data_IF_025458444212
#
_entry.id   IF_025458444212
#
_cell.length_a   1.000
_cell.length_b   1.000
_cell.length_c   1.000
_cell.angle_alpha   90.00
_cell.angle_beta   90.00
_cell.angle_gamma   90.00
#
_symmetry.space_group_name_H-M   'P 1'
#
loop_
_entity.id
_entity.type
_entity.pdbx_description
1 polymer ?
#
# COMPACT_ATOMS: atom_id res chain seq x y z
N UNK A 1 -19.18 12.60 -25.50
CA UNK A 1 -19.32 13.10 -23.80
C UNK A 1 -19.09 11.63 -23.67
N UNK A 2 -17.56 10.95 -23.21
CA UNK A 2 -17.10 9.52 -22.34
C UNK A 2 -17.18 10.16 -21.10
N UNK A 3 -18.20 10.68 -20.21
CA UNK A 3 -17.71 10.83 -18.17
C UNK A 3 -18.04 9.74 -17.74
N UNK A 4 -16.94 9.74 -16.98
CA UNK A 4 -16.43 8.78 -15.77
C UNK A 4 -16.39 9.29 -14.31
N UNK A 5 -16.98 8.81 -13.42
CA UNK A 5 -17.07 9.55 -12.22
C UNK A 5 -15.81 8.43 -11.60
N UNK A 6 -14.80 9.18 -10.81
CA UNK A 6 -13.81 9.21 -9.98
C UNK A 6 -14.29 9.33 -8.72
N UNK A 7 -14.35 8.52 -7.95
CA UNK A 7 -14.58 8.33 -6.33
C UNK A 7 -13.44 8.35 -5.71
N UNK A 8 -13.09 9.29 -4.68
CA UNK A 8 -11.94 9.16 -3.62
C UNK A 8 -12.81 9.12 -1.82
N UNK A 9 -12.57 8.04 -1.39
CA UNK A 9 -13.38 7.50 -0.39
C UNK A 9 -12.44 7.76 1.00
N UNK A 10 -11.98 9.02 1.11
CA UNK A 10 -11.05 9.83 2.21
C UNK A 10 -11.11 9.49 3.23
N UNK A 11 -10.39 9.55 4.21
CA UNK A 11 -9.98 9.46 5.95
C UNK A 11 -11.28 10.51 6.55
N UNK A 12 -11.23 11.80 5.88
CA UNK A 12 -12.10 13.31 6.17
C UNK A 12 -13.15 13.27 5.15
N UNK A 13 -12.90 13.30 4.07
CA UNK A 13 -14.21 13.32 2.97
C UNK A 13 -14.10 12.61 1.94
N UNK A 14 -15.63 12.25 1.38
CA UNK A 14 -15.49 11.58 0.52
C UNK A 14 -15.38 12.33 -0.84
N UNK A 15 -14.95 12.42 -1.70
CA UNK A 15 -15.19 13.34 -2.95
C UNK A 15 -15.41 12.70 -4.51
N UNK A 16 -16.08 13.00 -5.07
CA UNK A 16 -16.26 12.95 -6.26
C UNK A 16 -15.84 13.93 -7.84
N UNK A 17 -15.35 13.30 -8.31
CA UNK A 17 -15.23 13.76 -9.74
C UNK A 17 -15.68 13.34 -10.83
N UNK A 18 -15.93 13.98 -12.09
CA UNK A 18 -16.62 14.04 -13.08
C UNK A 18 -15.11 14.34 -14.15
N UNK A 19 -14.59 13.54 -15.11
CA UNK A 19 -14.10 13.63 -16.48
C UNK A 19 -14.38 13.28 -17.74
N UNK A 20 -14.66 13.91 -18.65
CA UNK A 20 -15.10 13.46 -20.11
C UNK A 20 -13.43 13.68 -20.78
N UNK A 21 -13.57 12.33 -21.24
CA UNK A 21 -12.51 10.97 -22.01
C UNK A 21 -12.19 12.15 -23.24
N UNK A 22 -13.50 12.75 -24.26
CA UNK A 22 -13.66 12.90 -25.52
C UNK A 22 -12.83 14.17 -25.34
N UNK A 23 -13.11 15.37 -24.18
CA UNK A 23 -12.88 16.51 -24.09
C UNK A 23 -11.54 16.82 -22.76
N UNK A 24 -10.77 15.72 -22.15
CA UNK A 24 -10.06 15.97 -21.74
C UNK A 24 -10.20 16.98 -20.45
N UNK A 25 -11.29 17.15 -19.56
CA UNK A 25 -11.61 17.93 -18.98
C UNK A 25 -12.38 17.26 -17.69
N UNK A 26 -12.16 18.52 -16.40
CA UNK A 26 -13.18 17.91 -15.31
C UNK A 26 -14.34 18.14 -15.61
N UNK A 27 -15.23 17.85 -15.65
CA UNK A 27 -16.93 18.54 -16.01
C UNK A 27 -17.14 19.14 -14.14
N UNK A 28 -16.59 18.71 -13.23
CA UNK A 28 -17.24 19.27 -12.10
C UNK A 28 -16.63 18.28 -11.37
N UNK A 29 -16.47 18.44 -9.41
CA UNK A 29 -16.81 17.74 -8.66
C UNK A 29 -17.80 18.08 -7.62
N UNK A 30 -17.46 17.60 -6.36
CA UNK A 30 -18.53 17.05 -5.64
C UNK A 30 -17.65 16.74 -4.30
N UNK A 31 -18.32 17.15 -3.03
CA UNK A 31 -17.34 16.44 -1.62
C UNK A 31 -18.50 16.54 -0.52
N UNK A 32 -18.36 15.57 0.25
CA UNK A 32 -19.22 15.41 1.39
C UNK A 32 -18.04 14.65 2.85
N UNK A 33 -18.17 15.18 4.09
CA UNK A 33 -17.65 14.14 5.04
C UNK A 33 -17.90 12.53 4.84
N UNK A 34 -16.87 11.85 5.15
CA UNK A 34 -17.07 10.31 5.09
C UNK A 34 -17.38 9.82 6.23
N UNK A 35 -18.65 9.04 5.78
CA UNK A 35 -19.45 8.45 6.74
C UNK A 35 -18.95 6.84 7.07
N UNK A 36 -17.93 6.77 7.39
CA UNK A 36 -17.32 5.31 7.55
C UNK A 36 -17.70 4.46 8.83
N UNK A 37 -17.61 5.57 9.79
CA UNK A 37 -18.47 5.02 10.98
C UNK A 37 -19.73 4.55 11.03
N UNK A 38 -20.58 4.90 9.97
CA UNK A 38 -21.73 4.74 10.20
C UNK A 38 -21.90 4.18 8.77
N UNK A 39 -22.43 4.46 7.90
CA UNK A 39 -22.80 4.06 6.28
C UNK A 39 -21.74 4.97 5.80
N UNK A 40 -21.09 4.08 4.60
CA UNK A 40 -19.74 4.86 3.84
C UNK A 40 -20.89 5.57 2.75
N UNK A 41 -21.95 4.61 2.51
CA UNK A 41 -23.21 5.10 1.22
C UNK A 41 -23.79 6.43 1.41
N UNK A 42 -23.77 6.97 2.49
CA UNK A 42 -24.15 8.52 2.92
C UNK A 42 -23.20 9.71 2.37
N UNK A 43 -22.42 9.41 2.98
CA UNK A 43 -20.98 10.14 2.71
C UNK A 43 -21.10 10.35 0.86
N UNK A 44 -21.10 9.31 0.45
CA UNK A 44 -21.13 8.98 -1.53
C UNK A 44 -22.73 9.37 -1.44
N UNK A 45 -23.36 9.65 -1.19
CA UNK A 45 -24.86 10.26 -1.74
C UNK A 45 -24.75 11.80 -1.77
N UNK A 46 -24.27 11.96 -0.49
CA UNK A 46 -24.10 13.57 -0.17
C UNK A 46 -23.64 14.29 -1.23
N UNK A 47 -21.77 13.74 -1.49
CA UNK A 47 -21.10 13.55 -2.56
C UNK A 47 -21.76 13.86 -3.83
N UNK A 48 -22.14 12.72 -4.46
CA UNK A 48 -22.95 12.86 -5.79
C UNK A 48 -23.93 13.99 -5.52
N UNK A 49 -24.95 14.13 -5.33
CA UNK A 49 -25.73 15.43 -4.49
C UNK A 49 -25.31 17.13 -4.51
N UNK A 50 -24.02 17.09 -3.91
CA UNK A 50 -23.41 18.55 -4.01
C UNK A 50 -22.46 18.36 -5.57
N UNK A 51 -22.11 17.50 -5.78
CA UNK A 51 -21.57 17.28 -7.86
C UNK A 51 -22.81 17.97 -8.77
N UNK A 52 -23.96 17.07 -8.50
CA UNK A 52 -25.47 16.98 -9.09
C UNK A 52 -25.28 18.91 -9.40
N UNK A 53 -25.57 18.97 -8.20
CA UNK A 53 -25.79 20.61 -8.41
C UNK A 53 -24.65 21.52 -9.22
N UNK A 54 -23.38 21.19 -9.49
CA UNK A 54 -22.44 22.01 -10.64
C UNK A 54 -22.72 21.26 -11.99
N UNK A 55 -22.64 19.93 -12.25
CA UNK A 55 -22.88 19.35 -13.59
C UNK A 55 -24.21 19.21 -14.12
N UNK A 56 -24.84 19.33 -13.28
CA UNK A 56 -26.49 18.57 -13.30
C UNK A 56 -26.79 16.85 -13.30
N UNK A 57 -27.69 16.34 -13.76
CA UNK A 57 -27.38 14.65 -14.22
C UNK A 57 -26.68 14.27 -15.26
N UNK A 58 -26.02 13.36 -14.98
CA UNK A 58 -24.93 13.04 -16.19
C UNK A 58 -25.21 10.83 -15.75
N UNK A 59 -25.18 10.86 -16.93
CA UNK A 59 -25.19 9.48 -17.05
C UNK A 59 -23.63 8.84 -17.65
N UNK A 60 -22.96 8.04 -16.05
CA UNK A 60 -21.60 7.79 -16.24
C UNK A 60 -21.37 6.14 -16.71
N UNK A 61 -20.16 6.48 -17.78
CA UNK A 61 -20.19 5.08 -18.97
C UNK A 61 -19.49 4.49 -17.83
N UNK A 62 -18.34 4.79 -16.75
CA UNK A 62 -17.30 4.03 -15.94
C UNK A 62 -17.79 4.66 -14.38
N UNK A 63 -17.50 4.08 -13.74
CA UNK A 63 -16.98 4.54 -11.68
C UNK A 63 -16.07 3.51 -11.46
N UNK A 64 -14.97 4.44 -11.34
CA UNK A 64 -13.90 3.81 -10.21
C UNK A 64 -13.70 4.36 -9.33
N UNK A 65 -12.98 4.00 -8.01
CA UNK A 65 -12.93 4.54 -6.41
C UNK A 65 -11.66 3.66 -6.21
N UNK A 66 -11.38 5.03 -5.30
CA UNK A 66 -9.84 4.62 -4.11
C UNK A 66 -10.16 4.84 -3.04
N UNK A 67 -10.14 4.48 -2.19
CA UNK A 67 -10.21 4.53 -0.49
C UNK A 67 -8.75 4.45 0.31
N UNK A 68 -8.97 5.82 1.04
CA UNK A 68 -7.52 5.42 2.60
C UNK A 68 -8.71 5.27 3.76
N UNK A 69 -10.02 5.64 3.72
CA UNK A 69 -10.92 5.31 4.65
C UNK A 69 -11.13 4.55 5.51
N UNK A 70 -10.20 3.16 5.44
CA UNK A 70 -10.43 1.89 5.95
C UNK A 70 -9.22 1.93 7.11
N UNK A 71 -8.06 3.38 6.94
CA UNK A 71 -6.95 3.43 8.05
C UNK A 71 -5.98 2.72 7.03
N UNK A 72 -4.65 3.34 7.50
CA UNK A 72 -3.29 2.78 6.97
C UNK A 72 -3.22 1.27 7.25
N UNK A 73 -2.30 0.81 6.48
CA UNK A 73 -2.15 -0.74 6.81
C UNK A 73 -0.59 -0.95 7.53
N UNK A 74 -0.65 -0.96 8.88
CA UNK A 74 0.34 -1.55 9.48
C UNK A 74 1.19 -2.49 9.50
N UNK A 75 2.84 -2.73 9.21
CA UNK A 75 2.81 -3.88 9.31
C UNK A 75 4.16 -3.55 10.14
N UNK A 76 4.64 -5.03 10.17
CA UNK A 76 5.81 -6.16 10.64
C UNK A 76 6.60 -6.54 9.67
N UNK A 77 7.98 -6.11 9.38
CA UNK A 77 8.66 -7.13 8.42
C UNK A 77 10.22 -7.87 9.42
N UNK A 78 10.06 -9.00 9.05
CA UNK A 78 11.37 -10.21 9.97
C UNK A 78 12.16 -10.71 8.94
N UNK A 79 13.06 -10.04 9.05
CA UNK A 79 14.63 -10.64 8.17
C UNK A 79 15.80 -11.60 8.40
N UNK A 80 16.25 -11.71 7.69
CA UNK A 80 17.74 -12.67 7.73
C UNK A 80 18.49 -11.75 9.10
N UNK A 81 19.30 -10.82 8.32
CA UNK A 81 20.07 -9.70 8.50
C UNK A 81 19.59 -8.02 8.31
N UNK A 82 20.35 -7.43 9.08
CA UNK A 82 19.09 -6.09 8.64
C UNK A 82 19.34 -5.38 7.41
N UNK A 83 20.72 -5.93 6.93
CA UNK A 83 21.40 -4.84 5.64
C UNK A 83 21.11 -5.64 4.14
N UNK A 84 20.60 -7.03 4.44
CA UNK A 84 19.99 -7.69 3.51
C UNK A 84 18.71 -7.79 3.19
N UNK A 85 18.13 -9.19 3.93
CA UNK A 85 16.24 -9.73 3.10
C UNK A 85 15.73 -8.84 4.13
N UNK A 86 15.39 -8.08 5.21
CA UNK A 86 15.24 -7.70 6.22
C UNK A 86 15.19 -6.13 5.75
N UNK A 87 16.13 -5.22 5.05
CA UNK A 87 15.92 -3.93 4.53
C UNK A 87 14.86 -4.37 2.92
N UNK A 88 15.52 -5.87 2.24
CA UNK A 88 14.03 -5.77 1.20
C UNK A 88 12.99 -6.33 1.36
N UNK A 89 12.57 -6.78 2.75
CA UNK A 89 11.38 -6.87 3.34
C UNK A 89 10.90 -5.60 3.62
N UNK A 90 11.49 -4.70 4.54
CA UNK A 90 10.83 -3.25 4.68
C UNK A 90 10.57 -2.35 3.37
N UNK A 91 11.09 -2.66 2.44
CA UNK A 91 11.50 -1.81 1.03
C UNK A 91 9.79 -2.47 0.31
N UNK A 92 9.44 -3.62 0.40
CA UNK A 92 8.93 -4.51 -0.30
C UNK A 92 7.36 -3.52 0.88
N UNK A 93 7.44 -4.02 1.78
CA UNK A 93 6.47 -2.92 2.42
C UNK A 93 5.83 -1.64 2.58
N UNK A 94 6.88 -0.89 2.52
CA UNK A 94 6.96 0.62 2.02
C UNK A 94 6.61 0.78 0.14
N UNK A 95 7.07 -0.16 -0.53
CA UNK A 95 6.67 0.37 -2.19
C UNK A 95 4.95 -0.63 -2.51
N UNK A 96 4.31 -1.30 -1.32
CA UNK A 96 3.02 -1.33 -1.13
C UNK A 96 2.22 -0.67 -0.50
N UNK A 97 2.85 0.43 0.08
CA UNK A 97 2.12 1.61 0.92
C UNK A 97 2.10 1.25 2.52
N UNK A 98 2.41 0.54 3.04
CA UNK A 98 2.13 0.06 3.98
C UNK A 98 3.19 1.04 5.02
N UNK A 99 2.44 1.35 6.39
CA UNK A 99 3.16 2.01 7.68
C UNK A 99 4.12 0.73 8.22
N UNK A 100 5.43 0.74 8.11
CA UNK A 100 6.38 -0.22 8.64
C UNK A 100 6.43 0.28 10.12
N UNK A 101 5.51 -0.42 10.66
CA UNK A 101 5.91 -0.36 12.52
C UNK A 101 7.46 -0.61 13.32
N UNK A 102 7.87 -1.80 12.83
CA UNK A 102 8.89 -2.03 13.18
C UNK A 102 9.78 -3.15 12.04
N UNK A 103 10.76 -3.79 11.57
CA UNK A 103 11.52 -4.59 11.32
C UNK A 103 13.06 -5.07 11.91
N UNK A 104 12.42 -6.39 12.11
CA UNK A 104 13.05 -7.48 13.38
C UNK A 104 14.29 -8.23 12.20
N UNK A 105 15.27 -8.74 12.56
CA UNK A 105 16.18 -9.44 11.77
C UNK A 105 17.35 -10.79 12.88
N UNK A 106 17.83 -11.64 12.32
CA UNK A 106 18.27 -12.86 13.00
C UNK A 106 17.11 -13.70 13.50
N UNK A 107 16.94 -14.69 14.59
CA UNK A 107 16.51 -15.04 15.27
C UNK A 107 15.42 -14.14 15.93
N UNK A 108 13.99 -14.45 15.85
CA UNK A 108 13.01 -13.97 16.69
C UNK A 108 13.63 -14.47 18.13
N UNK A 109 13.50 -13.23 19.42
CA UNK A 109 13.02 -13.67 20.90
C UNK A 109 12.05 -13.61 20.96
N UNK A 110 11.23 -13.89 21.80
CA UNK A 110 10.00 -14.36 22.95
C UNK A 110 10.11 -13.15 23.35
N UNK A 111 10.90 -11.98 23.84
CA UNK A 111 10.43 -10.62 23.89
C UNK A 111 9.86 -9.75 22.84
N UNK A 112 10.48 -10.18 21.66
CA UNK A 112 9.97 -9.45 20.27
C UNK A 112 8.74 -10.19 19.50
N UNK A 113 8.30 -11.36 20.15
CA UNK A 113 7.26 -12.16 19.76
C UNK A 113 6.20 -11.68 20.47
N UNK A 114 6.44 -10.74 22.23
CA UNK A 114 5.41 -9.97 22.32
C UNK A 114 5.02 -8.59 22.05
N UNK A 115 6.26 -8.13 21.61
CA UNK A 115 6.36 -7.23 21.10
C UNK A 115 5.22 -7.29 19.76
N UNK A 116 5.86 -7.97 18.99
CA UNK A 116 4.85 -8.19 17.72
C UNK A 116 3.11 -8.20 18.10
N UNK A 117 3.27 -9.66 19.66
CA UNK A 117 1.69 -9.20 19.94
C UNK A 117 1.11 -7.92 19.90
N UNK A 118 1.93 -6.91 20.92
CA UNK A 118 1.25 -6.01 21.48
C UNK A 118 1.45 -4.54 20.43
N UNK A 119 2.01 -4.75 19.19
CA UNK A 119 1.71 -4.19 18.41
C UNK A 119 0.51 -4.13 17.30
N UNK A 120 0.07 -5.06 17.45
CA UNK A 120 -1.00 -5.96 16.60
C UNK A 120 -0.85 -5.55 14.88
N UNK A 121 0.18 -6.04 13.90
CA UNK A 121 0.46 -5.52 13.00
C UNK A 121 -0.93 -6.51 12.11
N UNK A 122 -1.16 -5.39 10.66
CA UNK A 122 -2.25 -5.40 10.19
C UNK A 122 -1.76 -7.26 8.88
N UNK A 123 -0.65 -6.94 8.61
CA UNK A 123 0.30 -7.75 8.09
C UNK A 123 1.58 -8.52 8.21
N UNK A 124 1.84 -8.83 8.82
CA UNK A 124 3.57 -9.60 9.10
C UNK A 124 3.88 -10.49 7.55
N UNK A 125 5.33 -9.76 7.03
CA UNK A 125 5.86 -9.93 5.90
C UNK A 125 7.57 -10.79 6.81
N UNK A 126 7.23 -12.25 6.60
CA UNK A 126 8.06 -12.83 6.98
C UNK A 126 9.19 -13.13 5.51
N UNK A 127 10.58 -13.33 6.29
CA UNK A 127 11.61 -13.22 4.91
C UNK A 127 13.06 -14.17 5.65
N UNK A 128 13.76 -14.65 4.87
CA UNK A 128 14.74 -15.47 5.20
C UNK A 128 15.89 -15.75 4.36
N UNK A 129 16.27 -16.06 4.42
CA UNK A 129 17.57 -15.99 3.30
C UNK A 129 17.74 -16.50 1.66
N UNK A 130 18.38 -16.25 0.73
CA UNK A 130 18.25 -16.52 -0.42
C UNK A 130 18.12 -17.79 -0.65
N UNK A 131 17.66 -18.13 -2.36
CA UNK A 131 17.09 -19.36 -2.81
C UNK A 131 18.20 -20.50 -2.22
N UNK A 132 17.73 -21.21 -1.72
CA UNK A 132 19.14 -22.38 -1.29
C UNK A 132 19.83 -22.11 -0.64
N UNK A 133 19.84 -20.92 0.37
CA UNK A 133 20.26 -20.55 1.10
C UNK A 133 20.17 -20.75 2.99
N UNK A 134 20.08 -19.26 3.67
CA UNK A 134 19.99 -20.40 5.23
C UNK A 134 18.25 -20.58 5.09
N UNK A 135 18.03 -21.58 5.73
CA UNK A 135 16.69 -22.56 6.20
C UNK A 135 16.30 -22.07 7.73
N UNK A 136 17.27 -21.97 8.45
CA UNK A 136 17.52 -22.31 9.73
C UNK A 136 16.21 -21.03 11.09
N UNK A 137 16.92 -19.98 10.53
CA UNK A 137 16.24 -18.85 10.89
C UNK A 137 14.74 -18.61 10.76
N UNK A 138 14.50 -18.45 9.50
CA UNK A 138 12.91 -18.33 8.82
C UNK A 138 12.35 -19.48 9.60
N UNK A 139 12.72 -20.62 9.59
CA UNK A 139 11.91 -22.05 10.21
C UNK A 139 11.90 -21.61 11.88
N UNK A 140 13.02 -21.34 12.38
CA UNK A 140 12.83 -20.61 13.68
C UNK A 140 11.82 -19.64 13.69
N UNK A 141 11.70 -18.63 13.23
CA UNK A 141 10.91 -17.47 13.19
C UNK A 141 9.56 -17.42 12.59
N UNK A 142 9.50 -18.41 11.88
CA UNK A 142 7.64 -19.44 12.02
C UNK A 142 7.16 -19.52 13.03
N UNK A 143 7.89 -20.46 13.76
CA UNK A 143 7.77 -21.10 14.63
C UNK A 143 7.20 -20.15 16.09
N UNK A 144 7.99 -19.40 16.26
CA UNK A 144 7.66 -18.42 17.14
C UNK A 144 5.91 -17.61 16.81
N UNK A 145 6.58 -17.33 15.51
CA UNK A 145 5.03 -16.08 15.28
C UNK A 145 3.70 -17.21 15.62
N UNK A 146 4.25 -18.48 14.94
CA UNK A 146 3.22 -18.96 15.34
C UNK A 146 2.19 -19.04 16.38
N UNK A 147 2.97 -19.31 17.78
CA UNK A 147 2.51 -18.50 19.06
C UNK A 147 2.18 -17.82 19.48
N UNK A 148 2.29 -16.43 18.41
CA UNK A 148 1.80 -15.36 18.93
C UNK A 148 0.38 -15.04 18.42
N UNK A 149 -0.37 -14.78 19.73
CA UNK A 149 -1.36 -13.97 19.54
C UNK A 149 -2.14 -13.14 18.75
N UNK A 150 -3.17 -13.54 17.60
CA UNK A 150 -3.52 -12.01 17.15
C UNK A 150 -3.84 -12.62 15.58
N UNK A 151 -5.09 -12.27 15.15
CA UNK A 151 -5.85 -12.48 13.22
C UNK A 151 -4.56 -11.03 12.59
N UNK A 152 -3.67 -11.58 12.32
CA UNK A 152 -2.77 -11.14 11.13
C UNK A 152 -2.46 -12.28 10.14
N UNK A 153 -2.49 -11.98 8.80
CA UNK A 153 -1.93 -12.95 8.33
C UNK A 153 -0.15 -12.72 7.82
N UNK A 154 -0.10 -13.76 7.69
CA UNK A 154 1.52 -13.61 7.44
C UNK A 154 1.94 -14.16 5.86
N UNK A 155 2.90 -13.12 5.22
CA UNK A 155 3.18 -13.47 4.14
C UNK A 155 4.99 -13.91 4.05
N UNK A 156 4.42 -14.66 3.49
CA UNK A 156 6.38 -16.03 3.50
C UNK A 156 7.05 -15.18 1.76
N UNK A 157 7.85 -14.58 2.40
CA UNK A 157 8.38 -14.29 0.51
C UNK A 157 10.07 -14.58 1.32
N UNK A 158 10.29 -16.00 1.55
CA UNK A 158 11.27 -16.34 1.96
C UNK A 158 12.30 -17.45 0.98
N UNK A 159 13.45 -18.15 1.46
CA UNK A 159 14.04 -19.12 0.50
C UNK A 159 13.06 -19.80 0.36
N UNK A 160 13.19 -19.95 -1.25
CA UNK A 160 12.01 -21.29 -1.82
C UNK A 160 11.67 -22.87 -1.14
N UNK A 161 12.77 -22.85 -0.99
CA UNK A 161 13.63 -24.42 -0.60
C UNK A 161 12.51 -25.29 0.61
N UNK A 162 12.22 -24.35 1.32
CA UNK A 162 11.76 -24.63 2.84
C UNK A 162 10.60 -23.62 3.14
N UNK A 163 9.87 -22.54 1.52
CA UNK A 163 8.73 -21.80 1.81
C UNK A 163 7.31 -22.56 2.62
N UNK A 164 7.08 -23.36 1.46
CA UNK A 164 6.12 -24.73 2.43
C UNK A 164 6.39 -25.33 3.49
N UNK A 165 7.51 -25.61 3.92
CA UNK A 165 7.49 -25.78 4.82
C UNK A 165 7.31 -24.64 6.01
N UNK A 166 7.53 -23.75 5.67
CA UNK A 166 7.04 -22.57 6.86
C UNK A 166 5.86 -22.10 6.35
N UNK A 167 5.31 -22.74 5.64
CA UNK A 167 3.68 -22.08 5.48
C UNK A 167 3.40 -23.11 6.41
N UNK A 168 3.35 -24.41 6.34
CA UNK A 168 2.62 -25.47 6.90
C UNK A 168 2.75 -25.12 8.58
N UNK A 169 4.19 -24.89 8.73
CA UNK A 169 4.47 -24.74 10.05
C UNK A 169 3.10 -23.55 10.72
N UNK A 170 3.05 -22.23 10.13
CA UNK A 170 2.00 -21.29 10.66
C UNK A 170 0.50 -21.85 10.66
N UNK A 171 0.40 -22.22 9.08
CA UNK A 171 -1.02 -23.03 8.99
C UNK A 171 -1.21 -23.62 10.00
N UNK A 172 -0.75 -24.76 10.10
CA UNK A 172 -1.10 -25.23 11.69
C UNK A 172 -1.76 -24.59 12.84
N UNK A 173 -0.72 -23.40 13.27
CA UNK A 173 -1.32 -23.05 14.33
C UNK A 173 -2.54 -21.62 14.13
N UNK A 174 -2.88 -22.14 13.01
CA UNK A 174 -4.43 -21.55 12.47
C UNK A 174 -4.26 -19.81 11.62
N UNK A 175 -2.69 -19.79 11.29
CA UNK A 175 -2.41 -17.98 10.54
C UNK A 175 -3.18 -18.28 9.06
N UNK A 176 -3.72 -17.28 8.93
CA UNK A 176 -3.69 -17.22 7.71
C UNK A 176 -2.43 -16.96 6.86
N UNK A 177 -2.24 -17.24 5.99
CA UNK A 177 -0.65 -17.89 5.01
C UNK A 177 -0.59 -17.62 3.48
N UNK A 178 0.45 -16.31 2.93
CA UNK A 178 0.16 -16.37 1.47
C UNK A 178 1.66 -16.52 1.17
N UNK A 179 2.29 -17.36 0.54
CA UNK A 179 3.25 -17.25 0.08
C UNK A 179 3.46 -16.95 -1.31
N UNK A 180 4.75 -16.82 -1.33
CA UNK A 180 5.18 -15.49 -2.62
C UNK A 180 6.74 -15.45 -3.30
N UNK A 181 7.48 -15.42 -4.43
CA UNK A 181 8.75 -15.55 -4.67
C UNK A 181 9.21 -14.56 -3.63
N UNK A 182 10.80 -14.82 -3.50
CA UNK A 182 11.38 -14.36 -2.49
C UNK A 182 11.80 -13.01 -2.85
N UNK A 183 11.98 -12.04 -1.57
CA UNK A 183 12.31 -10.40 -1.72
C UNK A 183 13.75 -10.61 -2.22
N UNK A 184 14.18 -11.64 -1.72
CA UNK A 184 16.07 -11.31 -2.25
C UNK A 184 16.39 -13.15 -2.89
N UNK A 185 16.17 -13.52 -3.97
CA UNK A 185 16.30 -15.02 -3.98
C UNK A 185 17.96 -15.21 -4.07
N UNK A 186 19.07 -14.38 -4.62
CA UNK A 186 20.34 -14.22 -4.97
C UNK A 186 21.14 -13.26 -3.83
N UNK A 187 22.31 -12.67 -3.27
CA UNK A 187 22.75 -12.06 -2.86
C UNK A 187 22.71 -10.49 -3.70
N UNK A 188 22.37 -9.72 -3.04
CA UNK A 188 22.13 -8.58 -3.74
C UNK A 188 21.04 -8.10 -5.30
N UNK A 189 20.52 -9.38 -4.99
CA UNK A 189 19.21 -8.98 -6.61
C UNK A 189 17.95 -9.35 -5.58
N UNK A 190 17.25 -7.59 -5.80
CA UNK A 190 16.17 -7.95 -5.05
C UNK A 190 14.83 -8.32 -6.52
N UNK A 191 13.46 -8.50 -5.09
CA UNK A 191 12.53 -9.33 -6.23
C UNK A 191 11.19 -8.82 -5.33
N UNK A 192 10.90 -7.62 -5.24
CA UNK A 192 9.93 -7.26 -4.38
C UNK A 192 8.60 -6.98 -4.87
N UNK A 193 8.44 -7.18 -6.07
CA UNK A 193 7.56 -7.10 -6.73
C UNK A 193 6.28 -8.06 -6.25
N UNK A 194 6.71 -9.41 -6.55
CA UNK A 194 6.11 -10.32 -5.72
C UNK A 194 4.93 -10.38 -4.34
N UNK A 195 6.41 -10.00 -3.46
CA UNK A 195 5.49 -9.82 -2.16
C UNK A 195 5.04 -7.88 -2.24
N UNK A 196 5.30 -7.34 -3.04
CA UNK A 196 4.40 -6.02 -3.00
C UNK A 196 2.65 -6.36 -3.44
N UNK A 197 2.85 -7.12 -4.67
CA UNK A 197 1.41 -7.59 -5.29
C UNK A 197 0.47 -7.97 -4.22
N UNK A 198 1.24 -9.15 -3.38
CA UNK A 198 0.55 -9.78 -1.91
C UNK A 198 -0.11 -8.97 -1.11
N UNK A 199 0.60 -7.93 -0.53
CA UNK A 199 0.96 -7.24 0.57
C UNK A 199 -0.56 -6.27 -0.57
N UNK A 200 -0.69 -5.68 -1.31
CA UNK A 200 -1.84 -4.58 -2.12
C UNK A 200 -3.03 -5.38 -1.93
N UNK A 201 -3.46 -6.83 -2.42
CA UNK A 201 -4.07 -7.67 -2.78
C UNK A 201 -4.88 -8.11 -1.27
N UNK A 202 -3.75 -8.26 0.35
CA UNK A 202 -4.64 -8.42 0.94
C UNK A 202 -4.97 -7.25 1.92
N UNK A 203 -4.43 -5.89 1.58
CA UNK A 203 -5.00 -4.69 2.09
C UNK A 203 -6.15 -3.99 1.36
N UNK A 204 -6.88 -4.66 0.05
CA UNK A 204 -7.50 -4.72 -0.62
C UNK A 204 -8.98 -5.21 -0.31
N UNK A 205 -8.61 -6.79 0.23
CA UNK A 205 -9.40 -7.77 0.89
C UNK A 205 -9.83 -7.14 2.15
N UNK A 206 -9.08 -6.47 2.73
CA UNK A 206 -9.21 -5.95 4.61
C UNK A 206 -10.12 -4.07 3.98
N UNK A 207 -10.27 -3.75 3.61
CA UNK A 207 -10.71 -2.71 2.54
C UNK A 207 -12.31 -3.07 2.10
N UNK A 208 -12.39 -3.71 1.47
CA UNK A 208 -13.93 -4.30 1.12
C UNK A 208 -14.35 -4.86 2.25
N UNK A 209 -13.76 -5.89 2.87
CA UNK A 209 -14.37 -6.15 4.31
C UNK A 209 -14.35 -5.00 5.26
N UNK A 210 -13.71 -3.50 5.44
CA UNK A 210 -14.62 -2.50 6.05
C UNK A 210 -15.58 -2.26 5.71
N UNK A 211 -17.06 -1.77 6.80
CA UNK A 211 -17.86 -1.19 6.92
C UNK A 211 -18.57 -0.55 5.91
N UNK A 212 -19.26 -1.31 5.05
CA UNK A 212 -20.11 -0.66 4.29
C UNK A 212 -19.26 -0.97 2.84
N UNK A 213 -18.62 -0.86 1.93
CA UNK A 213 -17.33 -1.13 1.01
C UNK A 213 -18.46 -2.25 0.04
N UNK A 214 -18.40 -3.47 0.67
CA UNK A 214 -19.38 -4.71 -0.07
C UNK A 214 -20.65 -3.97 -0.75
N UNK A 215 -21.27 -3.53 -0.28
CA UNK A 215 -22.64 -2.56 -0.95
C UNK A 215 -22.02 -1.60 -1.83
N UNK A 216 -20.99 -1.58 -1.58
CA UNK A 216 -20.87 -0.38 -2.83
C UNK A 216 -20.20 -0.89 -4.12
N UNK A 217 -19.22 -2.07 -4.00
CA UNK A 217 -19.61 -2.77 -5.40
C UNK A 217 -20.58 -3.25 -6.39
N UNK A 218 -21.59 -2.83 -6.21
CA UNK A 218 -22.82 -2.71 -6.75
C UNK A 218 -22.69 -1.48 -7.58
N UNK A 219 -22.08 -0.84 -7.04
CA UNK A 219 -22.39 0.57 -7.80
C UNK A 219 -21.17 1.21 -8.42
N UNK A 220 -19.92 0.75 -8.18
CA UNK A 220 -18.48 0.88 -8.24
C UNK A 220 -18.53 0.16 -9.90
N UNK A 221 -18.28 -0.16 -10.92
CA UNK A 221 -17.89 -1.31 -11.86
C UNK A 221 -16.44 -1.23 -12.26
N UNK A 222 -15.37 -0.86 -11.77
CA UNK A 222 -13.98 -0.91 -11.66
C UNK A 222 -13.16 -1.08 -10.58
N UNK A 223 -12.01 -0.79 -10.78
CA UNK A 223 -11.34 -1.33 -9.53
C UNK A 223 -11.23 -0.81 -8.33
N UNK A 224 -11.54 -0.84 -7.36
CA UNK A 224 -11.11 0.01 -5.77
C UNK A 224 -10.02 -0.58 -5.84
N UNK A 225 -9.47 0.62 -5.32
CA UNK A 225 -7.34 1.04 -4.90
C UNK A 225 -7.31 1.28 -3.89
N UNK A 226 -6.25 1.52 -3.12
CA UNK A 226 -5.69 2.16 -2.08
C UNK A 226 -5.83 3.51 -2.62
N UNK A 227 -6.04 4.36 -1.84
CA UNK A 227 -6.08 6.41 -2.34
C UNK A 227 -4.15 6.07 -2.62
N UNK A 228 -3.21 5.66 -2.03
CA UNK A 228 -2.07 6.14 -2.28
C UNK A 228 -1.17 5.09 -3.40
N UNK A 229 -1.95 3.74 -3.48
CA UNK A 229 -1.42 2.85 -4.82
C UNK A 229 -2.44 3.72 -6.31
N UNK A 230 -3.71 4.83 -6.07
CA UNK A 230 -3.97 5.50 -7.30
C UNK A 230 -2.91 5.97 -7.58
N UNK A 231 -2.96 7.54 -6.43
CA UNK A 231 -1.60 8.70 -6.93
C UNK A 231 -0.06 8.03 -7.02
N UNK A 232 0.53 6.58 -7.00
CA UNK A 232 1.45 6.01 -7.39
C UNK A 232 1.48 5.55 -8.79
N UNK A 233 0.22 4.73 -9.09
CA UNK A 233 0.12 4.67 -11.00
C UNK A 233 0.05 5.53 -11.62
N UNK A 234 -0.45 7.15 -10.90
CA UNK A 234 -0.76 8.07 -11.41
C UNK A 234 0.51 8.86 -11.42
N UNK A 235 1.01 8.81 -10.90
CA UNK A 235 2.71 9.57 -10.79
C UNK A 235 3.08 8.47 -12.02
N UNK A 236 3.45 7.04 -11.94
CA UNK A 236 4.08 6.46 -12.89
C UNK A 236 3.59 6.71 -14.17
N UNK A 237 2.77 6.88 -14.71
CA UNK A 237 1.87 7.25 -15.58
C UNK A 237 1.88 8.28 -16.07
N UNK A 238 2.54 9.80 -15.68
CA UNK A 238 2.90 11.10 -15.55
C UNK A 238 4.36 11.44 -16.06
N UNK A 239 4.81 10.40 -15.55
CA UNK A 239 6.58 9.90 -15.32
C UNK A 239 7.26 9.78 -16.67
N UNK A 240 6.55 8.18 -16.81
CA UNK A 240 6.56 7.68 -18.01
C UNK A 240 6.27 7.91 -19.54
N UNK A 241 4.43 8.07 -19.33
CA UNK A 241 3.81 8.84 -20.54
C UNK A 241 3.01 6.93 -20.95
N UNK A 242 2.24 7.12 -22.09
CA UNK A 242 1.73 6.15 -22.90
C UNK A 242 2.00 5.87 -24.08
N UNK A 243 1.49 4.53 -24.72
CA UNK A 243 1.68 4.38 -26.03
C UNK A 243 1.72 5.40 -26.75
N UNK A 244 1.19 6.46 -26.49
CA UNK A 244 0.83 8.10 -27.48
C UNK A 244 1.47 9.29 -27.44
N UNK A 245 1.58 9.24 -26.09
CA UNK A 245 2.38 10.30 -25.04
C UNK A 245 3.10 10.05 -24.32
N UNK A 246 4.33 11.22 -24.87
CA UNK A 246 5.53 10.66 -23.85
C UNK A 246 5.21 11.54 -22.34
N UNK A 247 5.80 10.90 -21.45
CA UNK A 247 5.81 11.29 -20.26
C UNK A 247 6.70 12.71 -19.74
N UNK A 248 6.96 12.97 -18.52
CA UNK A 248 7.06 14.41 -18.16
C UNK A 248 8.36 14.05 -17.73
N UNK A 249 8.82 12.83 -17.41
CA UNK A 249 10.35 12.27 -17.18
C UNK A 249 10.26 12.00 -15.51
N UNK A 250 11.51 11.98 -14.83
CA UNK A 250 11.79 12.10 -13.38
C UNK A 250 10.74 12.80 -12.36
N UNK A 251 9.86 12.63 -11.56
CA UNK A 251 9.34 13.43 -10.55
C UNK A 251 9.15 12.82 -9.32
N UNK A 252 8.69 14.32 -8.51
CA UNK A 252 8.40 13.49 -7.32
C UNK A 252 6.74 14.01 -6.91
N UNK A 253 6.15 13.61 -6.54
CA UNK A 253 4.41 13.73 -6.10
C UNK A 253 4.47 14.02 -3.97
N UNK A 254 4.16 15.00 -3.47
CA UNK A 254 4.16 15.31 -2.29
C UNK A 254 2.28 15.13 -2.18
N UNK A 255 1.77 14.08 -1.73
CA UNK A 255 0.43 13.84 -0.94
C UNK A 255 0.23 14.29 0.61
N UNK A 256 -0.46 15.59 0.84
CA UNK A 256 -0.40 16.07 2.03
C UNK A 256 -1.44 16.04 2.67
N UNK A 257 -1.85 14.41 3.16
CA UNK A 257 -3.19 14.20 4.09
C UNK A 257 -3.33 14.86 5.16
N UNK A 258 -4.41 14.56 5.80
CA UNK A 258 -4.77 15.38 7.71
C UNK A 258 -4.12 14.10 8.19
N UNK A 259 -3.60 13.01 7.81
CA UNK A 259 -2.83 11.90 8.99
C UNK A 259 -1.60 11.58 8.58
N UNK A 260 -1.75 11.23 7.07
CA UNK A 260 -0.21 11.27 6.26
C UNK A 260 0.41 12.11 5.76
N UNK A 261 1.75 12.04 5.36
CA UNK A 261 2.42 12.28 3.76
C UNK A 261 3.21 11.82 3.74
N UNK A 262 2.65 11.18 2.55
CA UNK A 262 3.33 10.15 1.09
C UNK A 262 3.74 11.00 0.40
N UNK A 263 5.15 10.63 0.00
CA UNK A 263 5.99 11.17 -0.77
C UNK A 263 6.36 9.55 -1.74
N UNK A 264 5.55 10.12 -3.21
CA UNK A 264 5.75 9.44 -4.10
C UNK A 264 7.20 9.75 -5.11
N UNK A 265 8.14 8.95 -5.61
CA UNK A 265 9.13 9.27 -6.38
C UNK A 265 8.94 8.21 -7.65
N UNK A 266 9.41 8.75 -8.63
CA UNK A 266 9.42 8.22 -10.05
C UNK A 266 10.75 8.46 -10.64
N UNK A 267 11.60 7.68 -10.41
CA UNK A 267 12.76 8.20 -10.47
C UNK A 267 14.32 7.17 -9.97
N UNK A 268 15.10 7.57 -10.89
CA UNK A 268 16.45 6.29 -10.47
C UNK A 268 17.66 6.95 -9.34
N UNK A 269 17.11 8.23 -9.65
CA UNK A 269 18.06 8.74 -7.88
C UNK A 269 19.26 8.57 -8.56
N UNK A 270 19.90 8.94 -9.56
CA UNK A 270 21.45 8.31 -9.64
C UNK A 270 22.20 9.89 -9.16
N UNK A 271 23.07 9.42 -8.65
CA UNK A 271 23.98 10.81 -8.35
C UNK A 271 24.32 11.38 -9.45
N UNK A 272 24.17 12.87 -9.69
CA UNK A 272 24.26 13.86 -10.17
C UNK A 272 26.54 14.87 -10.64
N UNK A 273 26.59 14.36 -10.00
CA UNK A 273 28.37 14.43 -9.47
C UNK A 273 28.97 13.53 -9.32
N UNK A 274 30.11 13.71 -9.96
CA UNK A 274 31.40 13.23 -10.42
C UNK A 274 31.95 12.52 -8.59
N UNK A 275 32.10 11.59 -8.73
CA UNK A 275 32.93 11.00 -7.11
C UNK A 275 32.26 10.68 -5.99
N UNK A 276 30.54 10.86 -6.65
CA UNK A 276 29.55 10.39 -5.48
C UNK A 276 29.45 8.95 -5.55
N UNK A 277 29.54 8.20 -4.47
CA UNK A 277 29.40 6.72 -4.79
C UNK A 277 28.12 6.04 -4.32
N UNK A 278 27.59 5.47 -4.37
CA UNK A 278 26.20 4.40 -4.05
C UNK A 278 26.36 3.45 -3.17
N UNK A 279 25.89 3.47 -1.95
CA UNK A 279 26.40 2.56 -0.55
C UNK A 279 24.90 1.99 -0.33
N UNK A 280 24.91 0.79 -0.11
CA UNK A 280 23.47 -0.06 0.26
C UNK A 280 22.85 -0.78 -1.45
N UNK A 281 21.39 -1.46 -0.83
CA UNK A 281 20.70 -1.56 -1.83
C UNK A 281 19.90 -0.77 -2.96
N UNK A 282 20.52 -1.13 -4.51
CA UNK A 282 19.30 -0.22 -5.16
C UNK A 282 18.32 0.16 -5.12
N UNK A 283 18.03 1.68 -5.26
CA UNK A 283 16.65 2.30 -5.05
C UNK A 283 15.70 1.64 -6.37
N UNK A 284 14.16 0.96 -5.69
CA UNK A 284 13.58 0.89 -6.94
C UNK A 284 13.35 2.18 -7.52
N UNK A 285 12.61 1.90 -9.04
CA UNK A 285 12.39 3.44 -10.17
C UNK A 285 11.22 4.22 -9.52
N UNK A 286 10.23 2.94 -9.02
CA UNK A 286 9.00 3.40 -8.59
C UNK A 286 8.80 3.46 -7.19
N UNK A 287 8.58 4.50 -5.84
CA UNK A 287 8.96 4.41 -4.54
C UNK A 287 7.45 5.29 -4.16
N UNK A 288 7.16 4.97 -2.67
CA UNK A 288 6.49 5.52 -1.82
C UNK A 288 6.97 5.48 -0.56
N UNK A 289 6.83 6.90 -0.07
CA UNK A 289 7.62 6.51 1.40
C UNK A 289 6.57 7.52 2.34
N UNK A 290 6.08 7.24 3.58
CA UNK A 290 5.02 8.02 4.25
C UNK A 290 5.36 8.27 5.66
N UNK A 291 5.23 9.64 5.73
CA UNK A 291 5.65 10.25 6.98
C UNK A 291 4.55 10.65 7.66
N UNK A 292 4.60 11.02 9.32
CA UNK A 292 3.52 11.43 9.88
C UNK A 292 2.80 12.70 9.70
N UNK A 293 1.44 12.95 10.29
CA UNK A 293 0.88 14.38 9.75
C UNK A 293 2.17 15.59 10.14
N UNK A 294 2.15 16.14 9.27
CA UNK A 294 3.69 17.56 9.31
C UNK A 294 2.63 18.96 9.86
N UNK A 295 1.25 18.48 10.77
CA UNK A 295 1.33 19.46 12.09
C UNK A 295 -0.50 19.78 10.64
N UNK A 296 -0.53 19.34 9.78
CA UNK A 296 -1.95 20.07 8.74
C UNK A 296 -3.26 19.87 9.54
N UNK A 297 -3.31 18.65 10.42
CA UNK A 297 -4.37 18.73 10.87
C UNK A 297 -4.92 19.65 11.75
N UNK A 298 -3.92 19.90 12.65
CA UNK A 298 -3.95 20.98 13.47
C UNK A 298 -4.29 22.04 13.31
N UNK A 299 -3.44 22.66 12.13
CA UNK A 299 -3.04 24.02 11.47
C UNK A 299 -3.70 24.53 10.46
N UNK A 300 -4.44 23.73 9.53
CA UNK A 300 -5.22 23.62 8.52
C UNK A 300 -6.50 24.75 8.87
N UNK A 301 -7.07 24.91 9.72
CA UNK A 301 -8.18 25.41 10.26
C UNK A 301 -7.50 27.09 10.39
N UNK A 302 -6.17 26.88 10.69
CA UNK A 302 -5.48 28.81 10.64
C UNK A 302 -5.06 29.12 9.05
N UNK A 303 -5.07 27.98 7.89
CA UNK A 303 -5.02 28.61 6.63
C UNK A 303 -6.55 28.49 5.41
N UNK A 304 -7.73 28.34 6.00
CA UNK A 304 -8.56 28.81 5.83
C UNK A 304 -9.59 29.91 6.16
#
# INVERSE_FOLDING_TARGET
MQAVLLIDFGSTFTKVTVVDLDSESVLGTGRAFTTVRTDINEGLKEALENLKKTVGTIDFQHRYACSSAAGGLKMIAVGLVPELTAEAAKRAALSAGAKVMKVYSYELSSAEAEEICFLSPDILLLTGGTDGGNQKVILHNARLIAGVAGEFPVIVAGNKSISEDVAAILCAAGKDVRVCENVMPSFNVLNIEPARDVIRNLFLERIIRAKGLSKIKSIIEGIIMPTPSAVLEAAHCLAVGTEEEEGLGELLVVDVGGATTDVHSIAHGLPTKTGVMLKGLPEPYIKRTVEGDLGVRWSVLSLL
#
